data_IF_465701025060
#
_entry.id   IF_465701025060
#
_cell.length_a   1.000
_cell.length_b   1.000
_cell.length_c   1.000
_cell.angle_alpha   90.00
_cell.angle_beta   90.00
_cell.angle_gamma   90.00
#
_symmetry.space_group_name_H-M   'P 1'
#
loop_
_entity.id
_entity.type
_entity.pdbx_description
1 polymer ?
#
# COMPACT_ATOMS: atom_id res chain seq x y z
N UNK A 1 -28.43 -7.83 -17.65
CA UNK A 1 -30.20 -7.67 -17.50
C UNK A 1 -29.80 -6.15 -16.35
N UNK A 2 -30.53 -5.39 -16.83
CA UNK A 2 -31.00 -4.28 -15.75
C UNK A 2 -31.13 -4.72 -13.99
N UNK A 3 -29.97 -4.66 -12.78
CA UNK A 3 -30.61 -4.74 -11.95
C UNK A 3 -31.96 -3.90 -11.56
N UNK A 4 -32.94 -4.50 -11.00
CA UNK A 4 -34.22 -3.54 -10.48
C UNK A 4 -33.33 -2.69 -9.24
N UNK A 5 -33.44 -1.76 -8.96
CA UNK A 5 -32.75 -1.05 -7.49
C UNK A 5 -34.24 -1.28 -6.74
N UNK A 6 -35.15 -1.37 -6.73
CA UNK A 6 -36.27 -1.69 -5.78
C UNK A 6 -35.81 -3.05 -4.89
N UNK A 7 -35.13 -4.27 -5.48
CA UNK A 7 -35.03 -5.48 -4.99
C UNK A 7 -33.93 -5.72 -4.06
N UNK A 8 -33.04 -4.06 -3.81
CA UNK A 8 -31.86 -4.09 -3.01
C UNK A 8 -32.25 -3.60 -1.54
N UNK A 9 -31.44 -4.52 -0.73
CA UNK A 9 -32.38 -3.51 1.02
C UNK A 9 -31.21 -2.87 1.06
N UNK A 10 -31.96 -1.79 1.91
CA UNK A 10 -31.20 -0.68 2.35
C UNK A 10 -30.10 0.59 1.13
N UNK A 11 -30.43 0.32 -0.43
CA UNK A 11 -30.34 0.94 -0.74
C UNK A 11 -30.70 2.94 -0.81
N UNK A 12 -29.67 3.80 -1.14
CA UNK A 12 -30.46 4.88 -0.77
C UNK A 12 -30.96 5.24 -1.99
N UNK A 13 -32.53 5.92 -1.82
CA UNK A 13 -33.35 5.90 -2.50
C UNK A 13 -33.34 7.65 -3.05
N UNK A 14 -32.72 8.29 -1.97
CA UNK A 14 -32.78 9.65 -1.81
C UNK A 14 -31.59 10.29 -2.57
N UNK A 15 -30.64 9.57 -2.98
CA UNK A 15 -29.55 10.30 -3.66
C UNK A 15 -30.03 9.43 -5.52
N UNK A 16 -29.00 10.23 -6.42
CA UNK A 16 -28.87 9.38 -7.76
C UNK A 16 -28.23 8.44 -7.63
N UNK A 17 -27.85 7.16 -7.38
CA UNK A 17 -26.91 6.66 -7.58
C UNK A 17 -27.50 5.28 -8.44
N UNK A 18 -26.56 4.82 -9.04
CA UNK A 18 -26.58 4.14 -10.31
C UNK A 18 -26.43 2.40 -10.24
N UNK A 19 -26.67 1.84 -9.97
CA UNK A 19 -26.27 0.62 -9.68
C UNK A 19 -25.86 -0.51 -11.51
N UNK A 20 -25.07 -1.04 -10.88
CA UNK A 20 -24.09 -1.79 -12.13
C UNK A 20 -23.32 -2.97 -12.01
N UNK A 21 -23.24 -3.73 -12.80
CA UNK A 21 -22.27 -5.16 -12.66
C UNK A 21 -20.94 -4.64 -13.81
N UNK A 22 -20.47 -5.36 -12.74
CA UNK A 22 -18.92 -5.21 -13.39
C UNK A 22 -18.11 -6.51 -12.67
N UNK A 23 -17.60 -8.07 -13.91
CA UNK A 23 -16.96 -8.82 -13.37
C UNK A 23 -17.80 -9.55 -12.35
N UNK A 24 -18.70 -9.73 -12.47
CA UNK A 24 -19.88 -10.70 -11.39
C UNK A 24 -19.98 -10.02 -10.48
N UNK A 25 -19.50 -9.04 -9.70
CA UNK A 25 -20.03 -8.00 -8.81
C UNK A 25 -20.53 -6.62 -8.96
N UNK A 26 -21.39 -6.61 -7.92
CA UNK A 26 -22.58 -5.41 -8.13
C UNK A 26 -21.87 -4.02 -7.45
N UNK A 27 -22.02 -3.00 -8.01
CA UNK A 27 -21.63 -1.69 -7.16
C UNK A 27 -22.34 -0.73 -7.56
N UNK A 28 -22.75 -0.07 -6.70
CA UNK A 28 -23.43 1.39 -6.16
C UNK A 28 -22.43 2.77 -6.32
N UNK A 29 -22.95 3.23 -7.52
CA UNK A 29 -21.95 4.55 -8.29
C UNK A 29 -23.00 5.85 -7.89
N UNK A 30 -22.26 6.90 -7.37
CA UNK A 30 -22.90 8.25 -7.97
C UNK A 30 -22.12 8.48 -9.00
N UNK A 31 -22.89 9.42 -10.05
CA UNK A 31 -22.23 9.92 -10.82
C UNK A 31 -22.42 11.41 -10.82
N UNK A 32 -20.89 12.51 -10.67
CA UNK A 32 -21.63 13.64 -10.52
C UNK A 32 -21.01 14.76 -12.11
N UNK A 33 -21.36 15.77 -12.94
CA UNK A 33 -21.28 16.45 -13.69
C UNK A 33 -20.43 17.41 -13.47
N UNK A 34 -19.20 17.36 -13.43
CA UNK A 34 -18.63 18.49 -13.68
C UNK A 34 -18.04 19.01 -14.63
N UNK A 35 -18.71 20.35 -14.79
CA UNK A 35 -18.79 21.42 -16.64
C UNK A 35 -17.48 22.21 -16.12
N UNK A 36 -16.21 21.63 -17.17
CA UNK A 36 -15.35 22.79 -17.14
C UNK A 36 -15.81 24.32 -17.74
N UNK A 37 -16.00 25.02 -17.16
CA UNK A 37 -16.50 26.19 -17.97
C UNK A 37 -15.33 26.96 -18.88
N UNK A 38 -14.21 26.76 -18.69
CA UNK A 38 -13.37 27.03 -19.23
C UNK A 38 -12.93 26.51 -20.92
N UNK A 39 -14.01 25.53 -20.97
CA UNK A 39 -13.32 24.62 -22.69
C UNK A 39 -14.79 23.99 -22.84
N UNK A 40 -16.31 24.46 -22.15
CA UNK A 40 -17.14 23.95 -22.55
C UNK A 40 -17.73 22.54 -22.32
N UNK A 41 -16.81 21.90 -21.87
CA UNK A 41 -16.52 20.31 -21.61
C UNK A 41 -16.96 19.57 -20.64
N UNK A 42 -17.98 19.04 -20.77
CA UNK A 42 -18.71 18.04 -19.70
C UNK A 42 -18.13 17.01 -19.04
N UNK A 43 -17.53 16.51 -18.26
CA UNK A 43 -16.83 15.53 -17.14
C UNK A 43 -17.80 14.87 -16.51
N UNK A 44 -18.07 13.25 -17.17
CA UNK A 44 -18.69 12.65 -16.14
C UNK A 44 -17.74 11.89 -14.79
N UNK A 45 -17.67 12.04 -13.70
CA UNK A 45 -17.01 11.50 -12.51
C UNK A 45 -17.78 10.59 -12.34
N UNK A 46 -17.84 9.22 -12.30
CA UNK A 46 -18.10 8.17 -11.37
C UNK A 46 -17.55 7.67 -10.11
N UNK A 47 -18.05 7.70 -9.02
CA UNK A 47 -17.40 7.79 -7.31
C UNK A 47 -18.42 6.48 -7.10
N UNK A 48 -17.41 5.30 -6.81
CA UNK A 48 -18.47 4.02 -6.21
C UNK A 48 -18.50 4.55 -4.76
N UNK A 49 -19.79 4.29 -4.31
CA UNK A 49 -20.65 4.58 -2.58
C UNK A 49 -20.58 3.39 -2.15
N UNK A 50 -20.90 2.43 -3.12
CA UNK A 50 -20.95 1.40 -2.09
C UNK A 50 -20.95 -0.32 -3.25
N UNK A 51 -21.65 -1.07 -2.56
CA UNK A 51 -21.81 -2.82 -3.01
C UNK A 51 -22.98 -3.29 -2.55
N UNK A 52 -23.23 -3.83 -3.83
CA UNK A 52 -24.54 -5.15 -3.25
C UNK A 52 -23.90 -6.65 -3.46
N UNK A 53 -24.03 -7.29 -2.13
CA UNK A 53 -23.54 -8.64 -1.74
C UNK A 53 -25.30 -9.21 -1.37
N UNK A 54 -25.61 -10.20 -1.49
CA UNK A 54 -26.73 -10.90 -1.43
C UNK A 54 -28.16 -10.02 -1.02
N UNK A 55 -28.70 -9.51 -2.35
CA UNK A 55 -29.78 -8.44 -2.64
C UNK A 55 -29.29 -6.82 -1.70
N UNK A 56 -28.27 -7.08 -1.05
CA UNK A 56 -28.36 -6.00 0.29
C UNK A 56 -26.84 -5.25 0.01
N UNK A 57 -27.30 -3.56 0.09
CA UNK A 57 -26.72 -2.77 -0.09
C UNK A 57 -25.72 -2.45 1.20
N UNK A 58 -24.07 -2.22 1.18
CA UNK A 58 -23.36 -2.12 2.15
C UNK A 58 -22.35 -0.73 1.28
N UNK A 59 -22.30 0.40 2.06
CA UNK A 59 -21.59 1.33 2.19
C UNK A 59 -20.07 0.69 1.52
N UNK A 60 -19.32 1.40 1.10
CA UNK A 60 -18.04 0.94 1.14
C UNK A 60 -17.13 0.93 2.26
N UNK A 61 -17.14 1.49 3.33
CA UNK A 61 -16.81 2.01 4.45
C UNK A 61 -17.69 0.05 5.27
N UNK A 62 -18.83 0.02 5.20
CA UNK A 62 -19.13 -1.39 6.04
C UNK A 62 -18.84 -2.83 5.18
N UNK A 63 -19.05 -2.42 3.77
CA UNK A 63 -18.38 -3.43 2.57
C UNK A 63 -16.86 -3.75 3.12
N UNK A 64 -16.51 -2.73 3.43
CA UNK A 64 -14.66 -3.19 3.53
C UNK A 64 -14.41 -3.60 4.85
N UNK A 65 -15.53 -3.53 6.24
CA UNK A 65 -15.71 -3.71 7.32
C UNK A 65 -15.69 -5.40 7.19
N UNK A 66 -17.27 -5.62 6.58
CA UNK A 66 -17.69 -7.25 7.04
C UNK A 66 -17.15 -8.27 5.94
N UNK A 67 -16.26 -7.51 4.89
CA UNK A 67 -16.14 -8.28 3.45
C UNK A 67 -15.27 -8.39 2.91
N UNK A 68 -14.00 -9.47 2.85
CA UNK A 68 -13.12 -9.63 1.61
C UNK A 68 -13.21 -9.05 0.15
N UNK A 69 -12.04 -8.74 -0.82
CA UNK A 69 -12.15 -8.36 -2.04
C UNK A 69 -13.15 -9.68 -2.47
N UNK A 70 -12.95 -11.16 -2.30
CA UNK A 70 -13.75 -11.94 -3.07
C UNK A 70 -15.41 -12.19 -2.80
N UNK A 71 -15.94 -11.02 -2.28
CA UNK A 71 -17.28 -11.52 -1.26
C UNK A 71 -17.32 -12.29 -0.05
N UNK A 72 -16.48 -13.00 0.27
CA UNK A 72 -16.11 -13.84 2.29
C UNK A 72 -16.08 -12.74 2.81
N UNK A 73 -17.07 -13.36 3.53
CA UNK A 73 -17.20 -12.74 4.97
C UNK A 73 -16.23 -12.83 5.80
N UNK A 74 -15.43 -11.21 6.56
CA UNK A 74 -14.33 -11.15 7.25
C UNK A 74 -14.53 -12.16 8.76
N UNK A 75 -14.11 -13.09 9.01
CA UNK A 75 -14.18 -13.56 10.33
C UNK A 75 -13.87 -12.38 10.90
N UNK A 76 -14.66 -12.32 11.98
CA UNK A 76 -14.72 -11.37 13.31
C UNK A 76 -13.38 -11.53 13.96
N UNK A 77 -12.06 -10.32 13.91
CA UNK A 77 -11.04 -10.60 14.65
C UNK A 77 -10.32 -11.21 15.76
N UNK A 78 -11.00 -12.48 16.34
CA UNK A 78 -10.79 -12.85 17.73
C UNK A 78 -9.09 -12.23 17.97
N UNK A 79 -9.05 -10.85 18.28
CA UNK A 79 -8.36 -10.20 19.33
C UNK A 79 -6.75 -9.54 17.95
N UNK A 80 -6.95 -10.30 16.62
CA UNK A 80 -5.74 -10.09 15.86
C UNK A 80 -5.49 -8.59 15.44
N UNK A 81 -4.69 -8.25 16.03
CA UNK A 81 -3.20 -7.13 15.77
C UNK A 81 -3.04 -7.23 14.69
N UNK A 82 -3.56 -5.76 14.01
CA UNK A 82 -3.12 -5.47 12.46
C UNK A 82 -2.01 -6.21 11.81
N UNK A 83 -1.73 -7.48 11.14
CA UNK A 83 -0.67 -7.96 10.67
C UNK A 83 -0.42 -7.25 9.63
N UNK A 84 1.32 -6.68 9.92
CA UNK A 84 1.81 -5.72 9.41
C UNK A 84 2.37 -6.28 8.08
N UNK A 85 1.39 -7.05 6.77
CA UNK A 85 1.63 -8.04 5.57
C UNK A 85 2.52 -7.52 5.27
N UNK A 86 3.23 -6.28 5.16
CA UNK A 86 4.46 -5.75 4.61
C UNK A 86 5.66 -6.10 4.97
N UNK A 87 5.79 -6.21 6.23
CA UNK A 87 7.21 -6.21 6.79
C UNK A 87 7.28 -7.89 6.94
N UNK A 88 6.47 -8.80 7.31
CA UNK A 88 6.58 -10.43 7.00
C UNK A 88 7.27 -10.99 5.19
N UNK A 89 7.06 -9.92 4.53
CA UNK A 89 7.79 -10.58 2.97
C UNK A 89 8.97 -10.47 2.84
N UNK A 90 9.65 -8.79 3.72
CA UNK A 90 11.07 -8.61 3.49
C UNK A 90 11.25 -9.53 4.75
N UNK A 91 11.75 -10.31 5.77
CA UNK A 91 11.48 -10.84 6.76
C UNK A 91 12.06 -11.64 6.50
N UNK A 92 10.67 -12.31 5.41
CA UNK A 92 11.18 -14.05 4.95
C UNK A 92 12.65 -13.64 3.70
N UNK A 93 11.89 -12.93 2.65
CA UNK A 93 13.11 -12.71 1.90
C UNK A 93 14.73 -12.55 2.04
N UNK A 94 14.74 -11.63 3.50
CA UNK A 94 16.17 -11.72 3.92
C UNK A 94 16.84 -12.80 4.86
N UNK A 95 15.67 -13.64 5.10
CA UNK A 95 16.60 -14.65 6.08
C UNK A 95 16.75 -15.79 5.16
N UNK A 96 15.88 -15.76 4.06
CA UNK A 96 16.44 -16.88 2.43
C UNK A 96 17.84 -16.48 2.10
N UNK A 97 18.41 -15.02 2.33
CA UNK A 97 19.48 -14.72 1.91
C UNK A 97 20.55 -14.49 3.30
N UNK A 98 20.41 -15.74 4.11
CA UNK A 98 21.13 -15.34 5.47
C UNK A 98 21.35 -14.57 6.10
N UNK A 99 20.58 -13.53 5.94
CA UNK A 99 20.57 -12.77 7.00
C UNK A 99 19.16 -11.95 7.93
N UNK A 100 19.58 -12.41 9.33
CA UNK A 100 18.55 -12.40 10.02
C UNK A 100 18.62 -10.64 10.66
N UNK A 101 18.17 -9.90 10.45
CA UNK A 101 17.74 -8.86 10.93
C UNK A 101 17.32 -8.64 12.83
N UNK A 102 17.24 -9.46 13.29
CA UNK A 102 17.40 -9.68 14.61
C UNK A 102 18.78 -9.82 15.25
N UNK A 103 19.76 -10.68 14.44
CA UNK A 103 20.95 -10.60 14.99
C UNK A 103 22.28 -9.39 14.20
N UNK A 104 21.42 -8.87 13.55
CA UNK A 104 22.55 -7.60 12.85
C UNK A 104 22.50 -6.67 13.86
N UNK A 105 24.05 -6.31 14.34
CA UNK A 105 24.35 -5.40 15.37
C UNK A 105 24.50 -4.19 15.19
N UNK A 106 23.96 -3.06 15.80
CA UNK A 106 23.99 -1.57 14.98
C UNK A 106 23.30 -1.10 14.10
N UNK A 107 21.98 -2.01 14.27
CA UNK A 107 21.15 -1.28 12.87
C UNK A 107 20.33 0.02 13.59
N UNK A 108 19.81 0.99 12.88
CA UNK A 108 19.02 2.32 13.01
C UNK A 108 17.94 1.83 13.00
N UNK A 109 17.11 2.30 14.46
CA UNK A 109 15.47 1.64 14.46
C UNK A 109 15.17 3.03 14.42
N UNK A 110 14.48 3.27 13.40
CA UNK A 110 13.49 4.50 12.93
C UNK A 110 12.17 4.21 12.50
N UNK A 111 10.93 5.16 12.66
CA UNK A 111 9.95 4.82 12.00
C UNK A 111 10.10 5.11 10.85
N UNK A 112 10.89 5.53 10.14
CA UNK A 112 11.38 5.55 8.64
C UNK A 112 12.07 4.98 7.78
N UNK A 113 12.81 4.04 8.89
CA UNK A 113 13.96 3.28 8.34
C UNK A 113 13.35 2.17 7.83
N UNK A 114 14.11 1.96 6.31
CA UNK A 114 13.64 0.61 5.74
C UNK A 114 15.17 0.01 5.15
N UNK A 115 15.09 -1.39 5.02
CA UNK A 115 15.42 -2.46 4.36
C UNK A 115 15.31 -2.60 2.80
N UNK A 116 16.30 -2.48 1.80
CA UNK A 116 16.44 -2.06 0.51
C UNK A 116 17.30 -2.88 -0.22
N UNK A 117 16.67 -4.32 -0.75
CA UNK A 117 17.54 -4.94 -2.08
C UNK A 117 17.54 -4.10 -3.01
N UNK A 118 18.99 -4.28 -3.25
CA UNK A 118 19.24 -3.98 -4.82
C UNK A 118 20.32 -5.26 -5.10
N UNK A 119 20.49 -6.01 -5.88
CA UNK A 119 20.91 -6.98 -6.33
C UNK A 119 21.52 -7.83 -5.50
N UNK A 120 22.94 -7.80 -5.63
CA UNK A 120 23.40 -8.62 -4.21
C UNK A 120 23.78 -7.69 -3.07
N UNK A 121 23.52 -7.08 -2.71
CA UNK A 121 23.57 -5.71 -2.02
C UNK A 121 21.99 -5.36 -1.13
N UNK A 122 22.46 -5.52 0.41
CA UNK A 122 21.15 -4.90 1.31
C UNK A 122 21.76 -3.62 1.76
N UNK A 123 21.04 -2.47 1.31
CA UNK A 123 20.76 -0.90 1.73
C UNK A 123 19.95 -0.76 3.22
N UNK A 124 20.46 -0.33 3.91
CA UNK A 124 19.35 0.49 5.35
C UNK A 124 18.87 1.82 4.34
N UNK A 125 18.07 2.09 4.30
CA UNK A 125 17.55 3.62 3.54
C UNK A 125 16.38 4.42 4.22
N UNK A 126 16.63 5.58 5.07
CA UNK A 126 15.32 6.36 5.35
C UNK A 126 14.77 6.88 4.37
N UNK A 127 13.22 6.72 4.48
CA UNK A 127 12.28 7.41 3.44
C UNK A 127 11.36 8.45 4.01
N UNK A 128 11.90 9.91 3.44
CA UNK A 128 11.03 10.98 4.30
C UNK A 128 10.03 11.38 3.37
N UNK A 129 8.88 11.90 3.23
CA UNK A 129 7.68 11.98 2.52
C UNK A 129 7.63 13.58 2.73
N UNK A 130 7.19 14.35 1.66
CA UNK A 130 7.49 15.97 2.01
C UNK A 130 6.53 16.42 0.97
N UNK A 131 5.32 17.52 1.14
CA UNK A 131 4.96 18.13 0.16
C UNK A 131 5.60 19.37 -0.52
N UNK A 132 5.57 19.00 -1.88
CA UNK A 132 5.65 20.75 -2.71
C UNK A 132 5.15 20.60 -4.03
N UNK A 133 4.64 21.62 -3.66
CA UNK A 133 3.22 22.23 -4.76
C UNK A 133 2.19 20.90 -5.19
N UNK A 134 1.75 21.23 -3.74
CA UNK A 134 0.50 20.01 -3.83
C UNK A 134 0.18 18.60 -3.83
N UNK A 135 1.82 18.02 -4.54
CA UNK A 135 1.99 16.92 -4.71
C UNK A 135 3.20 15.99 -3.30
N UNK A 136 2.87 14.64 -3.10
CA UNK A 136 3.93 14.22 -2.00
C UNK A 136 5.05 13.76 -2.79
N UNK A 137 5.94 14.42 -2.47
CA UNK A 137 7.64 13.73 -3.36
C UNK A 137 8.14 12.58 -2.04
N UNK A 138 8.92 11.84 -2.14
CA UNK A 138 9.64 11.00 -1.25
C UNK A 138 11.28 11.10 -1.40
N UNK A 139 11.73 11.21 -0.50
CA UNK A 139 13.11 11.59 -0.60
C UNK A 139 13.82 10.04 0.04
N UNK A 140 14.48 9.17 -0.91
CA UNK A 140 15.20 7.95 -0.28
C UNK A 140 16.54 8.48 -0.15
N UNK A 141 16.95 8.48 1.52
CA UNK A 141 18.57 8.69 1.52
C UNK A 141 18.91 7.10 2.46
N UNK A 142 20.28 7.19 1.79
CA UNK A 142 21.23 5.46 1.92
C UNK A 142 21.91 5.99 3.59
N UNK A 143 21.46 5.04 4.44
CA UNK A 143 22.16 4.75 5.22
C UNK A 143 23.62 4.24 5.57
N UNK A 144 23.29 2.80 4.87
CA UNK A 144 24.45 2.41 4.87
C UNK A 144 24.14 0.51 4.53
N UNK A 145 25.05 -0.30 4.71
CA UNK A 145 24.86 -1.52 3.77
C UNK A 145 24.95 -2.56 4.51
N UNK A 146 24.20 -3.98 4.66
CA UNK A 146 24.45 -5.31 5.97
C UNK A 146 25.33 -5.78 4.63
N UNK A 147 26.42 -6.27 5.44
CA UNK A 147 27.24 -7.20 5.09
C UNK A 147 27.89 -8.02 6.30
N UNK A 148 27.23 -9.57 5.99
CA UNK A 148 27.61 -10.55 6.72
C UNK A 148 27.05 -10.73 8.29
N UNK A 149 26.03 -10.07 8.35
CA UNK A 149 25.22 -9.64 9.44
C UNK A 149 25.44 -8.47 9.86
N UNK A 150 26.36 -7.83 9.65
CA UNK A 150 26.87 -6.18 10.29
C UNK A 150 25.96 -5.36 9.54
N UNK A 151 26.11 -3.93 10.26
CA UNK A 151 25.68 -2.80 9.62
C UNK A 151 26.88 -1.85 9.57
N UNK A 152 26.85 -1.54 8.11
CA UNK A 152 28.22 -0.57 8.36
C UNK A 152 27.57 0.75 7.21
N UNK A 153 27.56 1.88 7.77
CA UNK A 153 27.49 3.34 7.34
C UNK A 153 28.00 3.39 5.94
N UNK A 154 27.21 4.10 4.96
CA UNK A 154 27.71 4.48 3.78
C UNK A 154 29.34 5.02 3.86
N UNK A 155 29.83 5.93 5.09
CA UNK A 155 30.87 6.35 4.82
C UNK A 155 31.86 5.09 5.28
N UNK A 156 31.45 4.07 6.15
CA UNK A 156 32.06 2.36 6.63
C UNK A 156 32.58 2.10 5.09
N UNK A 157 31.68 1.65 4.76
CA UNK A 157 31.54 1.19 3.19
C UNK A 157 32.32 1.85 2.08
N UNK A 158 32.61 3.10 2.29
CA UNK A 158 33.55 4.28 1.16
C UNK A 158 34.85 3.76 1.83
N UNK A 159 35.53 3.63 3.08
CA UNK A 159 36.27 2.91 3.74
C UNK A 159 37.00 1.76 3.54
N UNK A 160 36.16 0.98 3.47
CA UNK A 160 36.39 -0.60 3.45
C UNK A 160 36.60 -0.48 1.87
N UNK A 161 35.72 0.18 0.92
CA UNK A 161 36.28 -0.34 -0.73
C UNK A 161 37.64 0.46 -1.21
N UNK A 162 37.85 1.70 -0.50
CA UNK A 162 39.23 2.09 -0.64
C UNK A 162 40.80 1.22 -0.30
N UNK A 163 40.21 0.56 0.96
CA UNK A 163 41.38 -0.22 1.75
C UNK A 163 41.41 -1.64 0.79
N UNK A 164 40.42 -2.21 0.10
CA UNK A 164 39.82 -3.32 -0.41
C UNK A 164 41.16 -2.67 -2.27
N UNK A 165 40.65 -1.60 -2.66
CA UNK A 165 42.07 -1.36 -3.80
C UNK A 165 43.11 -0.74 -3.08
N UNK A 166 43.65 -0.06 -2.30
CA UNK A 166 45.28 -0.54 -2.14
C UNK A 166 45.61 -2.05 -1.62
N UNK A 167 45.06 -2.99 -1.14
CA UNK A 167 45.64 -4.40 -1.24
C UNK A 167 45.74 -5.16 -2.23
N UNK A 168 45.33 -4.28 -3.60
CA UNK A 168 45.43 -4.83 -4.85
C UNK A 168 46.62 -4.09 -5.71
N UNK A 169 47.30 -3.25 -5.19
CA UNK A 169 48.08 -2.72 -5.90
C UNK A 169 49.75 -3.22 -5.23
#
# INVERSE_FOLDING_TARGET
MPIDKNSIKNLPQDEPVSVYKDKGKIYVAVYETQVDEAIGRKKRIRTIVGRVVDNTYYSMEEFHSRFKKDLSLREAPDGAVPTRRRHARLNTTLKEHGVDLSKVKNLPTGPDVRIYKTGNFIYVVERKRFKVDDKYKTQTTYLGKIINNCYYTMEQCKAMNNSRRRKQS
#
